data_IF_284074990968
#
_entry.id   IF_284074990968
#
_cell.length_a   1.000
_cell.length_b   1.000
_cell.length_c   1.000
_cell.angle_alpha   90.00
_cell.angle_beta   90.00
_cell.angle_gamma   90.00
#
_symmetry.space_group_name_H-M   'P 1'
#
loop_
_entity.id
_entity.type
_entity.pdbx_description
1 polymer ?
#
# COMPACT_ATOMS: atom_id res chain seq x y z
N UNK A 1 -9.41 -1.27 -3.28
CA UNK A 1 -7.78 -1.10 -4.12
C UNK A 1 -8.31 -0.14 -5.22
N UNK A 2 -7.68 1.07 -5.59
CA UNK A 2 -7.96 1.97 -6.42
C UNK A 2 -6.67 1.16 -7.60
N UNK A 3 -5.74 0.87 -7.64
CA UNK A 3 -4.89 0.02 -8.40
C UNK A 3 -4.69 -1.50 -8.18
N UNK A 4 -4.97 -2.17 -9.32
CA UNK A 4 -4.18 -3.54 -9.14
C UNK A 4 -3.21 -3.78 -9.68
N UNK A 5 -2.29 -4.29 -7.96
CA UNK A 5 -1.08 -4.58 -8.03
C UNK A 5 -0.23 -5.50 -7.91
N UNK A 6 0.84 -5.94 -8.42
CA UNK A 6 1.24 -7.30 -7.46
C UNK A 6 2.66 -6.83 -6.80
N UNK A 7 3.67 -7.76 -5.90
CA UNK A 7 4.75 -7.09 -5.67
C UNK A 7 4.98 -6.32 -4.31
N UNK A 8 3.82 -5.97 -3.73
CA UNK A 8 3.59 -4.38 -3.22
C UNK A 8 4.07 -5.01 -1.69
N UNK A 9 4.53 -4.31 -0.85
CA UNK A 9 4.51 -4.30 0.77
C UNK A 9 3.19 -4.41 1.47
N UNK A 10 2.47 -5.07 2.37
CA UNK A 10 1.41 -4.25 3.33
C UNK A 10 1.64 -4.95 4.81
N UNK A 11 1.05 -4.30 5.79
CA UNK A 11 1.46 -3.59 6.46
C UNK A 11 -0.77 -3.31 7.42
N UNK A 12 -0.67 -3.66 9.01
CA UNK A 12 -1.76 -3.00 9.69
C UNK A 12 -1.06 -2.04 10.43
N UNK A 13 -1.69 -0.60 10.15
CA UNK A 13 -1.68 0.30 11.38
C UNK A 13 -2.97 0.59 12.01
N UNK A 14 -3.33 1.31 13.48
CA UNK A 14 -4.42 1.35 13.77
C UNK A 14 -5.69 0.64 13.53
N UNK A 15 -5.63 -0.72 12.95
CA UNK A 15 -6.96 -1.54 12.40
C UNK A 15 -7.10 -1.20 10.98
N UNK A 16 -6.55 -0.41 10.16
CA UNK A 16 -6.30 -0.08 8.82
C UNK A 16 -5.26 -0.84 8.16
N UNK A 17 -5.51 -1.26 6.96
CA UNK A 17 -4.57 -2.60 6.23
C UNK A 17 -3.93 -1.00 5.10
N UNK A 18 -2.57 -1.09 5.47
CA UNK A 18 -1.67 0.04 4.30
C UNK A 18 -0.61 -1.18 3.29
N UNK A 19 -1.66 -0.87 2.23
CA UNK A 19 -0.58 -1.13 0.90
C UNK A 19 0.38 -0.12 0.11
N UNK A 20 1.89 -0.65 0.34
CA UNK A 20 2.78 0.14 -0.08
C UNK A 20 3.41 -0.04 -1.56
N UNK A 21 3.23 0.29 -2.29
CA UNK A 21 4.59 0.34 -4.11
C UNK A 21 3.97 -1.23 -5.04
N UNK A 22 4.76 -1.97 -5.20
CA UNK A 22 4.08 -2.49 -6.31
C UNK A 22 4.30 -2.45 -7.59
N UNK A 23 3.87 -3.71 -8.49
CA UNK A 23 4.00 -3.35 -9.88
C UNK A 23 2.16 -3.41 -10.36
N UNK A 24 1.98 -2.69 -11.19
CA UNK A 24 0.14 -2.84 -11.78
C UNK A 24 0.69 -3.01 -13.32
N UNK A 25 -0.18 -4.15 -13.75
CA UNK A 25 0.56 -5.09 -15.22
C UNK A 25 -0.69 -3.85 -15.86
N UNK A 26 -2.02 -3.14 -15.73
CA UNK A 26 -2.39 -2.41 -15.90
C UNK A 26 -1.77 -1.24 -16.74
N UNK A 27 -1.05 -0.72 -16.34
CA UNK A 27 -0.21 0.67 -16.31
C UNK A 27 1.38 0.66 -16.89
N UNK A 28 1.48 -0.61 -16.75
CA UNK A 28 2.88 -1.46 -17.11
C UNK A 28 3.88 -0.80 -16.44
N UNK A 29 3.96 -0.03 -15.11
CA UNK A 29 4.60 0.58 -14.36
C UNK A 29 5.21 0.17 -12.80
N UNK A 30 6.19 0.45 -12.21
CA UNK A 30 5.72 0.75 -10.88
C UNK A 30 5.40 1.69 -10.43
N UNK A 31 4.45 1.29 -8.92
CA UNK A 31 3.98 2.19 -7.93
C UNK A 31 4.60 2.82 -6.88
N UNK A 32 4.52 4.00 -6.72
CA UNK A 32 4.53 4.54 -5.49
C UNK A 32 3.40 5.25 -4.25
N UNK A 33 2.53 4.88 -5.08
CA UNK A 33 1.26 5.12 -3.77
C UNK A 33 1.25 4.27 -2.58
N UNK A 34 0.45 4.70 -1.94
CA UNK A 34 0.49 4.27 -0.38
C UNK A 34 -1.24 4.14 -0.59
N UNK A 35 -2.06 2.85 -0.42
CA UNK A 35 -3.30 3.12 -0.46
C UNK A 35 -3.70 2.61 0.92
N UNK A 36 -4.27 3.07 1.53
CA UNK A 36 -5.08 2.62 3.00
C UNK A 36 -6.35 2.26 2.93
N UNK A 37 -6.81 1.04 3.39
CA UNK A 37 -8.49 0.37 3.71
C UNK A 37 -8.52 0.83 5.14
N UNK A 38 -10.03 0.97 4.98
CA UNK A 38 -10.68 1.39 6.45
C UNK A 38 -11.53 0.01 6.10
N UNK A 39 -11.79 -0.35 7.37
CA UNK A 39 -12.61 -1.51 7.45
C UNK A 39 -13.84 -1.53 7.74
N UNK A 40 -14.06 -0.30 8.79
CA UNK A 40 -14.87 0.69 9.37
C UNK A 40 -16.50 1.14 8.22
N UNK A 41 -15.27 1.51 6.79
CA UNK A 41 -16.21 2.73 5.95
C UNK A 41 -15.91 1.68 4.63
N UNK A 42 -15.70 0.52 4.86
CA UNK A 42 -15.26 -0.56 3.65
C UNK A 42 -15.14 0.52 2.60
N UNK A 43 -13.44 0.78 2.69
CA UNK A 43 -13.46 1.87 1.52
C UNK A 43 -11.92 2.16 1.59
N UNK A 44 -11.40 2.11 0.17
CA UNK A 44 -9.81 2.21 -0.37
C UNK A 44 -9.24 3.80 -0.30
N UNK A 45 -8.27 4.56 -0.31
CA UNK A 45 -7.91 5.69 -0.19
C UNK A 45 -6.49 5.82 -0.29
N UNK A 46 -6.10 6.35 -1.61
CA UNK A 46 -4.54 6.67 -1.71
C UNK A 46 -4.35 8.12 -0.65
N UNK A 47 -3.58 7.52 0.49
CA UNK A 47 -2.80 8.58 1.49
C UNK A 47 -1.80 9.34 1.48
N UNK A 48 -1.03 8.60 0.64
CA UNK A 48 0.52 9.46 0.30
C UNK A 48 1.21 8.61 -1.22
N UNK A 49 2.27 8.88 -1.03
CA UNK A 49 3.01 8.22 -1.84
C UNK A 49 4.84 7.53 -1.18
N UNK A 50 5.36 6.80 -1.87
CA UNK A 50 6.38 6.34 -1.58
C UNK A 50 7.90 7.54 -2.15
N UNK A 51 9.10 7.44 -1.17
CA UNK A 51 10.08 8.60 -2.21
C UNK A 51 10.16 8.16 -3.64
N UNK A 52 10.51 6.89 -3.43
CA UNK A 52 10.62 6.41 -5.54
C UNK A 52 9.51 4.76 -5.37
N UNK A 53 9.03 4.36 -6.72
CA UNK A 53 8.92 3.51 -6.69
C UNK A 53 9.80 2.12 -5.94
N UNK A 54 8.64 0.75 -5.41
CA UNK A 54 9.06 0.05 -5.19
C UNK A 54 8.32 -1.03 -5.27
N UNK A 55 8.93 -2.62 -4.89
CA UNK A 55 8.17 -3.79 -5.39
C UNK A 55 9.30 -4.91 -4.54
N UNK A 56 8.53 -5.87 -4.65
CA UNK A 56 9.20 -7.27 -3.98
C UNK A 56 9.59 -7.02 -2.47
N UNK A 57 9.51 -6.08 -1.76
CA UNK A 57 9.94 -5.05 -0.66
C UNK A 57 8.83 -5.54 0.80
N UNK A 58 9.73 -5.90 1.61
CA UNK A 58 9.29 -6.07 3.07
C UNK A 58 8.39 -4.93 3.77
N UNK A 59 7.25 -4.58 4.29
CA UNK A 59 6.63 -4.05 5.33
C UNK A 59 6.16 -4.45 6.58
N UNK A 60 6.93 -3.83 7.81
CA UNK A 60 6.40 -4.26 8.84
C UNK A 60 5.89 -2.77 10.05
N UNK A 61 5.16 -2.76 10.61
CA UNK A 61 5.20 -1.67 11.89
C UNK A 61 5.31 -2.51 13.34
N UNK A 62 6.02 -1.25 13.77
CA UNK A 62 6.74 -1.17 15.05
C UNK A 62 5.85 -0.47 15.97
N UNK A 63 5.19 -0.84 16.99
CA UNK A 63 4.68 -0.44 18.13
C UNK A 63 5.53 0.16 19.38
N UNK A 64 5.52 0.82 19.83
CA UNK A 64 6.34 1.33 20.91
C UNK A 64 5.24 0.64 21.94
N UNK A 65 6.02 0.02 23.34
CA UNK A 65 5.43 -0.40 24.12
C UNK A 65 5.25 0.27 25.29
#
# INVERSE_FOLDING_TARGET
MKERRMECGAVVINGCIYVTGGYSSSKGTYLESIEKYDPELDSWEIVDTLPSPARSHGCVCVHSV
#
